data_IF_711071141976
#
_entry.id   IF_711071141976
#
_cell.length_a   1.000
_cell.length_b   1.000
_cell.length_c   1.000
_cell.angle_alpha   90.00
_cell.angle_beta   90.00
_cell.angle_gamma   90.00
#
_symmetry.space_group_name_H-M   'P 1'
#
loop_
_entity.id
_entity.type
_entity.pdbx_description
1 polymer ?
#
# COMPACT_ATOMS: atom_id res chain seq x y z
N UNK A 1 -16.48 -19.39 16.65
CA UNK A 1 -16.28 -20.18 17.96
C UNK A 1 -14.25 -20.62 17.84
N UNK A 2 -14.03 -20.55 19.64
CA UNK A 2 -12.98 -20.51 19.90
C UNK A 2 -12.03 -21.28 19.12
N UNK A 3 -12.56 -22.48 18.75
CA UNK A 3 -11.41 -23.25 17.63
C UNK A 3 -10.95 -22.62 16.31
N UNK A 4 -11.98 -21.60 15.82
CA UNK A 4 -11.35 -21.16 14.08
C UNK A 4 -10.46 -19.93 14.74
N UNK A 5 -10.98 -19.40 15.64
CA UNK A 5 -9.92 -18.13 16.38
C UNK A 5 -8.11 -18.80 16.30
N UNK A 6 -8.45 -20.00 16.95
CA UNK A 6 -6.88 -20.57 17.01
C UNK A 6 -6.31 -20.97 15.60
N UNK A 7 -7.14 -21.67 14.62
CA UNK A 7 -6.50 -22.02 13.37
C UNK A 7 -5.85 -21.12 13.30
N UNK A 8 -6.69 -19.35 12.85
CA UNK A 8 -6.15 -18.11 12.54
C UNK A 8 -5.29 -17.69 12.95
N UNK A 9 -4.93 -17.95 14.25
CA UNK A 9 -3.55 -17.37 15.25
C UNK A 9 -2.59 -17.94 14.96
N UNK A 10 -2.43 -19.08 14.25
CA UNK A 10 -1.48 -20.41 13.87
C UNK A 10 -1.08 -19.36 12.39
N UNK A 11 -2.00 -19.72 11.85
CA UNK A 11 -2.14 -19.24 10.42
C UNK A 11 -0.67 -18.25 10.27
N UNK A 12 -1.42 -16.82 10.60
CA UNK A 12 -0.94 -15.40 10.37
C UNK A 12 0.23 -15.21 11.11
N UNK A 13 0.83 -16.28 12.29
CA UNK A 13 1.59 -16.15 13.29
C UNK A 13 3.05 -15.39 12.82
N UNK A 14 3.22 -15.87 11.64
CA UNK A 14 4.46 -15.58 10.68
C UNK A 14 4.44 -14.12 10.36
N UNK A 15 3.46 -13.54 10.18
CA UNK A 15 2.67 -12.07 9.54
C UNK A 15 3.26 -11.13 10.71
N UNK A 16 3.45 -11.32 12.24
CA UNK A 16 3.88 -10.69 13.24
C UNK A 16 2.26 -10.29 13.41
N UNK A 17 2.00 -10.06 14.67
CA UNK A 17 0.97 -9.54 15.43
C UNK A 17 -0.11 -10.50 15.22
N UNK A 18 -0.18 -11.78 15.72
CA UNK A 18 -0.28 -12.69 15.06
C UNK A 18 -2.12 -12.89 15.70
N UNK A 19 -2.32 -12.33 17.32
CA UNK A 19 -3.17 -12.15 17.98
C UNK A 19 -4.02 -11.35 17.21
N UNK A 20 -3.95 -9.85 17.30
CA UNK A 20 -4.75 -8.82 16.79
C UNK A 20 -5.11 -9.17 15.50
N UNK A 21 -4.45 -9.76 14.56
CA UNK A 21 -4.92 -9.82 13.29
C UNK A 21 -5.73 -11.48 13.35
N UNK A 22 -5.67 -12.44 14.21
CA UNK A 22 -6.65 -13.23 14.07
C UNK A 22 -7.99 -13.13 14.71
N UNK A 23 -8.07 -11.54 15.89
CA UNK A 23 -9.18 -11.07 16.50
C UNK A 23 -9.95 -10.33 15.29
N UNK A 24 -8.91 -9.36 14.15
CA UNK A 24 -9.50 -8.64 13.46
C UNK A 24 -10.04 -9.25 12.48
N UNK A 25 -8.93 -10.67 11.95
CA UNK A 25 -9.78 -11.74 10.71
C UNK A 25 -11.49 -12.17 10.77
N UNK A 26 -11.36 -12.79 12.84
CA UNK A 26 -12.54 -13.12 12.94
C UNK A 26 -13.70 -12.27 12.85
N UNK A 27 -13.50 -11.15 13.23
CA UNK A 27 -14.58 -9.60 13.32
C UNK A 27 -14.98 -9.27 11.80
N UNK A 28 -13.62 -8.95 11.34
CA UNK A 28 -14.26 -8.78 9.42
C UNK A 28 -15.09 -9.93 9.13
N UNK A 29 -14.67 -11.43 8.99
CA UNK A 29 -15.55 -12.57 8.05
C UNK A 29 -17.12 -12.15 9.50
N UNK A 30 -17.34 -11.83 10.54
CA UNK A 30 -18.46 -12.01 10.99
C UNK A 30 -19.37 -10.91 10.12
N UNK A 31 -18.72 -9.69 10.50
CA UNK A 31 -19.29 -8.49 9.62
C UNK A 31 -19.86 -8.77 8.32
N UNK A 32 -18.82 -9.36 7.39
CA UNK A 32 -19.35 -9.61 5.98
C UNK A 32 -20.29 -10.88 6.26
N UNK A 33 -20.75 -11.85 6.84
CA UNK A 33 -21.76 -12.61 6.85
C UNK A 33 -22.97 -11.93 7.59
N UNK A 34 -22.79 -11.00 8.46
CA UNK A 34 -24.18 -10.30 8.96
C UNK A 34 -24.54 -9.12 8.42
N UNK A 35 -23.97 -8.44 8.01
CA UNK A 35 -24.32 -7.12 7.15
C UNK A 35 -24.20 -7.12 5.87
N UNK A 36 -23.33 -7.57 5.20
CA UNK A 36 -22.40 -7.71 3.71
C UNK A 36 -22.99 -8.92 3.40
N UNK A 37 -23.87 -10.02 3.58
CA UNK A 37 -24.21 -11.10 2.71
C UNK A 37 -23.05 -11.90 2.34
N UNK A 38 -22.12 -11.91 3.27
CA UNK A 38 -20.80 -12.86 2.69
C UNK A 38 -20.12 -11.91 1.48
N UNK A 39 -20.82 -10.77 1.13
CA UNK A 39 -19.78 -9.90 0.07
C UNK A 39 -18.90 -8.94 0.72
N UNK A 40 -17.50 -9.12 -0.54
CA UNK A 40 -16.79 -7.46 0.57
C UNK A 40 -17.54 -6.52 -0.52
N UNK A 41 -17.62 -5.44 0.46
CA UNK A 41 -18.15 -4.27 -0.17
C UNK A 41 -17.22 -3.42 -0.98
N UNK A 42 -18.46 -2.93 -1.99
CA UNK A 42 -17.16 -2.04 -3.01
C UNK A 42 -16.93 -0.77 -2.74
N UNK A 43 -17.07 -0.29 -1.88
CA UNK A 43 -17.00 1.30 -1.44
C UNK A 43 -16.06 1.61 -0.32
N UNK A 44 -14.90 2.41 -0.77
CA UNK A 44 -14.28 2.83 0.47
C UNK A 44 -14.11 2.88 1.86
N UNK A 45 -15.39 3.87 2.06
CA UNK A 45 -16.05 3.73 3.15
C UNK A 45 -16.12 2.82 4.12
N UNK A 46 -17.33 1.62 3.37
CA UNK A 46 -17.87 0.35 3.81
C UNK A 46 -16.41 -0.70 4.14
N UNK A 47 -15.47 -0.66 3.35
CA UNK A 47 -14.14 -1.46 3.80
C UNK A 47 -13.25 -0.92 4.98
N UNK A 48 -13.20 0.49 4.73
CA UNK A 48 -12.93 1.00 5.95
C UNK A 48 -13.47 0.74 7.65
N UNK A 49 -15.03 0.37 7.33
CA UNK A 49 -15.47 0.51 8.44
C UNK A 49 -15.81 -1.40 8.63
N UNK A 50 -14.58 -2.11 8.15
CA UNK A 50 -14.11 -3.94 8.07
C UNK A 50 -13.48 -3.58 9.66
N UNK A 51 -13.27 -4.45 10.28
CA UNK A 51 -12.05 -4.43 11.22
C UNK A 51 -10.90 -5.05 10.21
N UNK A 52 -9.69 -4.58 11.37
CA UNK A 52 -8.40 -4.59 10.26
C UNK A 52 -8.15 -4.31 9.65
N UNK A 53 -9.02 -3.39 8.21
CA UNK A 53 -9.00 -2.90 6.90
C UNK A 53 -8.62 -1.32 7.24
N UNK A 54 -7.68 -1.08 6.87
CA UNK A 54 -6.65 0.39 7.06
C UNK A 54 -7.01 0.71 5.71
N UNK A 55 -6.60 2.23 5.62
CA UNK A 55 -6.71 3.07 4.22
C UNK A 55 -6.09 2.20 3.16
N UNK A 56 -4.81 2.11 3.64
CA UNK A 56 -3.50 0.87 2.99
C UNK A 56 -4.52 0.05 2.05
N UNK A 57 -5.41 -1.19 2.88
CA UNK A 57 -5.63 -1.86 2.22
C UNK A 57 -7.12 -2.07 1.68
N UNK A 58 -7.85 -0.49 2.30
CA UNK A 58 -9.00 -0.16 1.23
C UNK A 58 -8.82 -0.40 0.11
N UNK A 59 -7.47 0.79 -0.42
CA UNK A 59 -7.29 1.05 -1.80
C UNK A 59 -6.51 -0.18 -2.35
N UNK A 60 -5.76 -1.42 -1.55
CA UNK A 60 -6.29 -2.18 -2.57
C UNK A 60 -6.96 -3.22 -2.86
N UNK A 61 -7.90 -3.06 -2.15
CA UNK A 61 -9.06 -4.32 -3.02
C UNK A 61 -9.78 -3.04 -3.83
N UNK A 62 -9.81 -1.92 -3.51
CA UNK A 62 -10.70 -0.94 -4.56
C UNK A 62 -10.10 -0.85 -5.71
N UNK A 63 -8.71 -0.97 -6.05
CA UNK A 63 -7.79 -1.12 -7.37
C UNK A 63 -7.70 -2.64 -7.76
N UNK A 64 -7.50 -3.67 -7.21
CA UNK A 64 -6.70 -4.52 -7.46
C UNK A 64 -8.21 -5.77 -7.81
N UNK A 65 -9.09 -5.79 -7.08
CA UNK A 65 -10.73 -6.75 -7.06
C UNK A 65 -11.30 -6.03 -7.85
N UNK A 66 -11.73 -4.71 -7.57
CA UNK A 66 -12.70 -3.86 -8.22
C UNK A 66 -12.40 -3.09 -9.64
N UNK A 67 -11.38 -2.77 -9.88
CA UNK A 67 -10.21 -2.25 -10.66
C UNK A 67 -11.23 -0.66 -10.35
N UNK A 68 -11.21 -0.21 -9.55
CA UNK A 68 -11.70 1.26 -9.26
C UNK A 68 -10.35 1.90 -9.04
N UNK A 69 -10.09 3.27 -9.16
CA UNK A 69 -9.20 4.56 -8.94
C UNK A 69 -8.57 4.13 -7.27
N UNK A 70 -7.64 4.03 -7.68
CA UNK A 70 -6.82 3.50 -5.79
C UNK A 70 -5.23 4.29 -5.82
N UNK A 71 -4.71 4.45 -4.85
CA UNK A 71 -3.76 4.79 -4.62
C UNK A 71 -3.05 4.58 -3.21
N UNK A 72 -2.36 3.15 -3.23
CA UNK A 72 -1.71 2.56 -2.50
C UNK A 72 -0.79 3.01 -1.65
N UNK A 73 -0.69 3.73 -0.70
CA UNK A 73 0.99 4.54 -0.09
C UNK A 73 1.45 3.16 1.47
N UNK A 74 2.21 2.40 0.34
CA UNK A 74 2.85 1.72 1.01
C UNK A 74 4.24 2.22 1.28
N UNK A 75 5.36 1.43 1.93
CA UNK A 75 6.49 1.89 2.47
C UNK A 75 7.62 2.19 1.20
N UNK A 76 6.86 1.36 -0.05
CA UNK A 76 8.10 1.63 -1.10
C UNK A 76 7.22 3.16 -1.99
N UNK A 77 5.49 2.96 -2.05
CA UNK A 77 5.43 4.28 -2.48
C UNK A 77 5.66 5.85 -1.54
N UNK A 78 5.75 5.40 -0.54
CA UNK A 78 6.29 6.85 0.65
C UNK A 78 7.98 6.94 0.04
N UNK A 79 8.53 6.02 0.12
CA UNK A 79 10.25 6.35 0.02
C UNK A 79 10.43 7.10 -1.41
N UNK A 80 10.22 6.00 -2.30
CA UNK A 80 10.05 6.75 -3.87
C UNK A 80 9.83 7.94 -4.18
N UNK A 81 8.23 7.94 -4.19
CA UNK A 81 7.58 9.17 -4.49
C UNK A 81 8.49 10.84 -3.42
N UNK A 82 9.11 9.99 -2.33
CA UNK A 82 10.09 11.57 -2.22
C UNK A 82 11.27 11.54 -2.29
N UNK A 83 12.18 10.74 -2.74
CA UNK A 83 13.26 10.30 -3.11
C UNK A 83 13.13 10.87 -4.67
N UNK A 84 11.86 10.55 -5.34
CA UNK A 84 11.84 11.00 -7.00
C UNK A 84 11.57 12.50 -7.10
N UNK A 85 10.75 12.99 -6.00
CA UNK A 85 10.67 14.38 -6.12
C UNK A 85 8.95 14.82 -6.50
N UNK A 86 8.22 13.38 -6.47
CA UNK A 86 6.66 13.75 -6.56
C UNK A 86 6.09 14.06 -5.28
N UNK A 87 6.72 14.37 -3.87
CA UNK A 87 6.13 14.53 -2.78
C UNK A 87 7.68 15.29 -2.08
N UNK A 88 7.05 16.38 -0.96
CA UNK A 88 8.36 16.82 -0.84
C UNK A 88 8.18 16.54 1.33
N UNK A 89 9.16 15.47 1.27
CA UNK A 89 9.52 15.34 2.22
C UNK A 89 8.19 15.18 3.53
N UNK A 90 6.90 14.05 2.57
CA UNK A 90 5.79 13.90 3.13
C UNK A 90 6.20 12.18 3.67
N UNK A 91 6.03 11.94 5.21
CA UNK A 91 6.13 10.50 5.71
C UNK A 91 4.85 9.80 5.54
N UNK A 92 3.49 10.68 6.17
CA UNK A 92 2.29 10.22 6.29
C UNK A 92 1.43 9.73 5.70
N UNK A 93 1.07 8.59 5.48
CA UNK A 93 0.47 7.77 4.40
C UNK A 93 -0.48 8.23 3.64
N UNK A 94 -1.58 9.12 4.42
CA UNK A 94 -2.67 10.32 4.22
C UNK A 94 -2.32 10.70 3.86
N UNK A 95 -1.35 11.37 3.41
CA UNK A 95 -0.66 12.81 3.17
C UNK A 95 -0.23 12.49 1.65
N UNK A 96 0.96 11.44 1.48
CA UNK A 96 1.37 11.07 0.68
C UNK A 96 -0.06 10.77 -0.28
N UNK A 97 -0.64 10.04 0.16
CA UNK A 97 -1.76 9.78 -0.72
C UNK A 97 -2.75 10.53 -1.38
N UNK A 98 -3.02 11.85 -0.97
CA UNK A 98 -3.63 12.83 -0.90
C UNK A 98 -3.05 14.19 -1.91
N UNK A 99 -1.73 13.69 -1.56
CA UNK A 99 -0.44 14.38 -2.60
C UNK A 99 -0.58 13.89 -4.05
N UNK A 100 -0.48 12.37 -4.31
CA UNK A 100 -0.50 11.98 -5.00
C UNK A 100 -1.85 12.17 -5.79
N UNK A 101 -2.85 12.25 -5.65
CA UNK A 101 -4.24 12.14 -5.92
C UNK A 101 -4.27 13.76 -7.18
N UNK A 102 -3.42 14.53 -6.68
CA UNK A 102 -3.47 15.72 -7.64
C UNK A 102 -2.62 15.60 -8.78
N UNK A 103 -1.26 14.95 -9.15
CA UNK A 103 -1.11 14.29 -9.99
C UNK A 103 -0.84 13.44 -10.66
N UNK A 104 -1.16 12.27 -10.14
CA UNK A 104 -1.72 10.73 -10.76
C UNK A 104 -3.11 11.06 -11.30
N UNK A 105 -3.06 10.73 -12.83
CA UNK A 105 -4.58 10.58 -12.84
C UNK A 105 -5.26 9.31 -12.32
N UNK A 106 -6.39 9.40 -12.00
CA UNK A 106 -7.25 8.01 -11.10
C UNK A 106 -7.56 6.85 -12.02
N UNK A 107 -7.26 6.46 -13.04
CA UNK A 107 -6.84 5.28 -13.71
C UNK A 107 -5.40 4.56 -13.69
N UNK A 108 -4.65 5.31 -13.42
CA UNK A 108 -3.37 5.05 -13.28
C UNK A 108 -2.89 4.54 -11.80
N UNK A 109 -3.45 5.16 -11.03
CA UNK A 109 -2.97 5.40 -9.55
C UNK A 109 -2.42 3.87 -9.28
N UNK A 110 -3.45 2.72 -9.48
CA UNK A 110 -3.12 1.36 -8.95
C UNK A 110 -1.92 0.77 -9.52
N UNK A 111 -1.69 0.71 -10.99
CA UNK A 111 -0.92 0.77 -11.70
C UNK A 111 0.54 1.25 -11.46
N UNK A 112 0.42 2.51 -11.18
CA UNK A 112 1.66 3.45 -10.51
C UNK A 112 2.36 3.10 -9.23
N UNK A 113 1.30 2.62 -8.71
CA UNK A 113 1.59 1.99 -7.25
C UNK A 113 2.62 0.63 -6.97
N UNK A 114 1.75 -0.14 -8.04
CA UNK A 114 2.57 -1.35 -8.38
C UNK A 114 4.09 -1.51 -8.74
N UNK A 115 3.83 -0.78 -10.02
CA UNK A 115 5.05 -0.09 -10.53
C UNK A 115 6.27 0.53 -9.60
N UNK A 116 5.99 1.10 -8.54
CA UNK A 116 6.16 1.73 -7.49
C UNK A 116 7.48 0.56 -6.13
N UNK A 117 6.45 -0.61 -6.48
CA UNK A 117 6.61 -1.55 -5.11
C UNK A 117 8.01 -2.36 -6.00
N UNK A 118 7.69 -2.84 -7.29
CA UNK A 118 8.72 -3.61 -8.20
C UNK A 118 10.17 -2.49 -8.48
N UNK A 119 9.87 -1.46 -8.71
CA UNK A 119 10.90 -0.46 -8.65
C UNK A 119 11.70 -0.48 -7.23
N UNK A 120 11.09 -0.57 -6.36
CA UNK A 120 11.87 -0.25 -4.83
C UNK A 120 12.21 -1.36 -4.48
N UNK A 121 11.48 -2.62 -5.21
CA UNK A 121 12.40 -3.85 -5.12
C UNK A 121 13.79 -4.86 -5.81
N UNK A 122 13.65 -3.68 -7.09
CA UNK A 122 14.81 -4.48 -7.81
C UNK A 122 15.61 -2.90 -7.94
N UNK A 123 15.59 -1.83 -7.80
CA UNK A 123 16.37 -0.94 -8.53
C UNK A 123 16.75 0.17 -6.72
N UNK A 124 15.60 0.83 -6.61
CA UNK A 124 15.27 2.02 -5.59
C UNK A 124 15.33 1.62 -4.12
N UNK A 125 16.21 0.67 -4.20
CA UNK A 125 16.09 0.02 -2.18
C UNK A 125 15.94 0.66 -1.17
N UNK A 126 15.99 -0.04 -0.01
CA UNK A 126 15.87 0.46 1.16
C UNK A 126 16.82 0.89 1.87
N UNK A 127 16.96 -0.47 2.11
CA UNK A 127 19.00 -1.37 3.08
C UNK A 127 19.96 -0.98 2.51
N UNK A 128 20.15 -0.99 1.21
CA UNK A 128 21.37 -1.01 0.29
C UNK A 128 21.40 0.53 -0.42
N UNK A 129 22.53 1.06 -0.97
CA UNK A 129 22.66 2.02 -2.30
C UNK A 129 21.54 1.47 -2.99
N UNK A 130 21.17 2.79 -3.57
CA UNK A 130 19.84 2.76 -4.80
C UNK A 130 21.03 2.20 -5.79
N UNK A 131 20.75 1.68 -7.01
CA UNK A 131 21.26 1.26 -8.14
C UNK A 131 20.57 2.49 -9.07
N UNK A 132 21.51 3.38 -9.09
CA UNK A 132 21.17 4.72 -9.88
C UNK A 132 21.04 4.82 -11.08
N UNK A 133 22.56 4.13 -11.38
CA UNK A 133 23.29 4.03 -12.57
C UNK A 133 22.16 3.63 -13.75
N UNK A 134 21.35 2.70 -13.48
CA UNK A 134 20.26 1.48 -14.21
C UNK A 134 19.04 1.83 -13.71
N UNK A 135 19.12 3.32 -13.58
CA UNK A 135 17.49 3.58 -12.94
C UNK A 135 16.90 4.42 -14.30
N UNK A 136 15.76 4.31 -14.92
CA UNK A 136 15.54 4.51 -15.54
C UNK A 136 14.66 5.99 -15.21
N UNK A 137 15.06 6.24 -14.22
CA UNK A 137 14.26 8.01 -13.60
C UNK A 137 15.56 8.52 -13.06
N UNK A 138 16.72 8.07 -13.65
CA UNK A 138 17.94 8.80 -13.22
C UNK A 138 17.87 10.06 -13.66
N UNK A 139 17.59 10.41 -15.00
CA UNK A 139 17.83 12.22 -15.17
C UNK A 139 16.34 13.01 -15.07
N UNK A 140 15.50 12.59 -14.17
CA UNK A 140 14.09 12.75 -13.61
C UNK A 140 14.26 13.27 -11.78
N UNK A 141 14.79 12.06 -11.56
CA UNK A 141 15.47 11.83 -10.21
C UNK A 141 15.73 13.03 -9.16
N UNK A 142 14.82 13.65 -8.04
CA UNK A 142 15.68 14.82 -7.31
C UNK A 142 16.54 13.64 -6.34
N UNK A 143 16.92 12.73 -6.16
CA UNK A 143 18.01 11.99 -5.36
C UNK A 143 19.05 11.86 -5.86
N UNK A 144 18.65 11.42 -7.61
CA UNK A 144 20.10 10.87 -7.71
C UNK A 144 20.63 12.48 -8.44
N UNK A 145 20.23 13.47 -8.53
CA UNK A 145 21.09 14.76 -9.09
C UNK A 145 21.24 15.11 -7.59
N UNK A 146 20.83 15.07 -6.65
CA UNK A 146 21.27 15.50 -4.78
C UNK A 146 22.93 15.05 -4.59
N UNK A 147 22.68 13.24 -5.11
CA UNK A 147 23.73 12.57 -4.27
C UNK A 147 24.96 12.53 -5.53
N UNK A 148 24.59 13.14 -6.49
CA UNK A 148 25.79 13.46 -7.50
C UNK A 148 25.67 12.63 -8.44
N UNK A 149 25.06 11.47 -8.39
CA UNK A 149 24.83 10.11 -9.31
C UNK A 149 23.98 10.14 -10.51
N UNK A 150 23.45 11.38 -10.84
CA UNK A 150 22.71 12.27 -11.88
C UNK A 150 24.05 12.93 -12.77
N UNK A 151 25.06 11.96 -14.09
CA UNK A 151 25.86 12.48 -15.07
C UNK A 151 25.42 12.37 -16.45
#
# INVERSE_FOLDING_TARGET
SSAASDVYKRQVKPCGLGHSKARDISACMRMLRDQYNCRVPNTFDELLALPGVGRKSANLIMGDVFGKPAIVTDTHCIRLCNRIGLVDNIKEPKKVEMALWKIIPPQEGSDFCHRLVDHGRAVCTARTTPYCERCCLRDVCRYAHEEGKAD
#
